data_IF_679322651091
#
_entry.id   IF_679322651091
#
_cell.length_a   1.000
_cell.length_b   1.000
_cell.length_c   1.000
_cell.angle_alpha   90.00
_cell.angle_beta   90.00
_cell.angle_gamma   90.00
#
_symmetry.space_group_name_H-M   'P 1'
#
loop_
_entity.id
_entity.type
_entity.pdbx_description
1 polymer ?
#
# COMPACT_ATOMS: atom_id res chain seq x y z
N UNK A 1 11.58 28.23 38.36
CA UNK A 1 9.90 28.68 37.97
C UNK A 1 9.89 28.53 36.72
N UNK A 2 9.83 27.20 36.23
CA UNK A 2 9.83 27.12 34.67
C UNK A 2 8.86 27.78 33.71
N UNK A 3 9.33 28.20 32.47
CA UNK A 3 7.53 27.45 31.26
C UNK A 3 8.44 27.77 30.23
N UNK A 4 8.37 26.50 29.46
CA UNK A 4 8.08 25.79 28.44
C UNK A 4 7.62 26.19 27.85
N UNK A 5 7.66 26.03 26.04
CA UNK A 5 6.90 25.49 25.09
C UNK A 5 7.70 25.70 23.86
N UNK A 6 7.90 24.34 23.26
CA UNK A 6 8.01 23.81 22.24
C UNK A 6 6.88 23.64 21.52
N UNK A 7 6.50 24.31 20.50
CA UNK A 7 5.39 24.36 19.83
C UNK A 7 5.62 23.44 18.64
N UNK A 8 5.04 22.06 18.82
CA UNK A 8 5.52 20.66 18.02
C UNK A 8 4.88 20.84 16.35
N UNK A 9 6.15 21.41 15.60
CA UNK A 9 6.31 21.45 14.27
C UNK A 9 6.41 19.52 14.04
N UNK A 10 5.70 18.91 14.04
CA UNK A 10 5.34 17.25 14.09
C UNK A 10 6.23 17.12 12.56
N UNK A 11 7.40 17.52 12.30
CA UNK A 11 8.07 16.59 11.22
C UNK A 11 7.22 15.39 10.71
N UNK A 12 6.91 15.35 9.43
CA UNK A 12 6.24 13.85 8.80
C UNK A 12 7.27 12.87 9.25
N UNK A 13 6.29 12.12 9.83
CA UNK A 13 6.79 10.60 10.09
C UNK A 13 8.07 10.38 9.58
N UNK A 14 9.11 9.92 9.54
CA UNK A 14 10.56 9.39 9.21
C UNK A 14 10.25 8.55 8.26
N UNK A 15 10.19 8.93 6.73
CA UNK A 15 10.11 8.00 5.35
C UNK A 15 10.65 6.95 5.70
N UNK A 16 10.59 6.19 6.16
CA UNK A 16 11.64 4.99 6.13
C UNK A 16 12.07 4.76 5.07
N UNK A 17 13.26 4.50 5.13
CA UNK A 17 14.17 4.19 4.18
C UNK A 17 13.30 3.15 3.09
N UNK A 18 12.76 1.82 3.99
CA UNK A 18 11.67 1.04 2.96
C UNK A 18 10.97 1.99 2.25
N UNK A 19 10.20 3.12 2.40
CA UNK A 19 9.31 3.36 1.71
C UNK A 19 9.98 4.04 0.38
N UNK A 20 10.63 5.18 1.14
CA UNK A 20 11.79 5.37 0.14
C UNK A 20 12.41 4.89 -1.33
N UNK A 21 12.68 3.52 -0.86
CA UNK A 21 13.00 2.39 -1.71
C UNK A 21 11.43 1.34 -3.21
N UNK A 22 10.74 2.09 -1.86
CA UNK A 22 9.26 1.20 -2.57
C UNK A 22 7.97 2.56 -3.64
N UNK A 23 8.39 3.79 -2.69
CA UNK A 23 7.40 4.88 -3.53
C UNK A 23 7.63 4.81 -5.36
N UNK A 24 9.11 4.87 -5.44
CA UNK A 24 9.22 5.03 -6.72
C UNK A 24 8.89 4.13 -7.47
N UNK A 25 8.68 2.84 -6.72
CA UNK A 25 8.01 1.34 -7.52
C UNK A 25 6.32 1.35 -7.88
N UNK A 26 6.16 2.23 -7.03
CA UNK A 26 4.54 2.31 -6.30
C UNK A 26 3.96 3.62 -7.59
N UNK A 27 4.78 4.59 -7.53
CA UNK A 27 3.54 5.69 -8.45
C UNK A 27 3.69 5.58 -9.74
N UNK A 28 3.69 4.79 -10.18
CA UNK A 28 3.42 4.28 -12.28
C UNK A 28 2.02 4.06 -11.70
N UNK A 29 0.93 3.88 -12.63
CA UNK A 29 -0.47 3.49 -12.50
C UNK A 29 -1.06 2.36 -11.87
N UNK A 30 -0.27 0.76 -12.06
CA UNK A 30 -0.30 0.02 -11.20
C UNK A 30 -0.48 0.29 -9.57
N UNK A 31 0.35 1.33 -8.51
CA UNK A 31 0.00 2.25 -7.56
C UNK A 31 -1.53 2.18 -7.55
N UNK A 32 -2.14 3.26 -8.22
CA UNK A 32 -3.25 3.71 -8.15
C UNK A 32 -4.52 2.90 -8.25
N UNK A 33 -3.89 1.14 -8.59
CA UNK A 33 -5.10 0.09 -8.94
C UNK A 33 -4.92 -0.15 -7.32
N UNK A 34 -3.60 -0.13 -6.97
CA UNK A 34 -3.21 -1.46 -5.80
C UNK A 34 -3.94 -0.38 -4.56
N UNK A 35 -3.57 1.30 -4.29
CA UNK A 35 -4.33 2.00 -3.78
C UNK A 35 -5.94 2.17 -3.79
N UNK A 36 -6.56 2.02 -4.71
CA UNK A 36 -8.02 2.02 -5.08
C UNK A 36 -8.61 0.87 -4.53
N UNK A 37 -7.91 -0.43 -4.22
CA UNK A 37 -8.24 -1.79 -3.98
C UNK A 37 -8.11 -1.74 -2.61
N UNK A 38 -7.01 -1.04 -2.01
CA UNK A 38 -6.59 -1.57 -0.62
C UNK A 38 -7.68 -0.43 0.05
N UNK A 39 -7.98 1.02 -0.37
CA UNK A 39 -9.41 2.21 0.03
C UNK A 39 -10.73 1.52 -0.01
N UNK A 40 -10.77 -0.05 -0.80
CA UNK A 40 -12.07 -0.46 -0.82
C UNK A 40 -12.77 -0.10 -1.81
N UNK A 41 -12.44 0.76 -2.90
CA UNK A 41 -13.01 1.73 -3.72
C UNK A 41 -14.11 0.76 -4.84
N UNK A 42 -15.02 0.55 -5.61
CA UNK A 42 -15.50 -0.30 -6.03
C UNK A 42 -15.45 -0.54 -7.29
N UNK A 43 -15.20 -2.31 -7.66
CA UNK A 43 -14.85 -2.23 -9.16
C UNK A 43 -12.84 -2.09 -9.64
N UNK A 44 -12.29 -1.64 -8.35
CA UNK A 44 -10.55 -1.61 -7.80
C UNK A 44 -10.05 -2.71 -8.20
N UNK A 45 -10.28 -4.04 -8.77
CA UNK A 45 -9.29 -4.82 -8.51
C UNK A 45 -7.97 -4.38 -9.77
N UNK A 46 -6.62 -4.88 -9.26
CA UNK A 46 -5.23 -4.79 -9.90
C UNK A 46 -5.53 -5.75 -11.22
N UNK A 47 -4.92 -5.43 -12.49
CA UNK A 47 -4.98 -6.13 -13.71
C UNK A 47 -4.24 -7.22 -13.18
N UNK A 48 -3.81 -7.89 -13.57
CA UNK A 48 -2.86 -9.13 -13.97
C UNK A 48 -1.50 -8.36 -14.61
N UNK A 49 -1.39 -7.49 -14.77
CA UNK A 49 0.02 -6.42 -15.44
C UNK A 49 0.46 -6.28 -14.27
N UNK A 50 -0.40 -5.39 -13.24
CA UNK A 50 0.34 -5.31 -12.43
C UNK A 50 -0.05 -6.01 -10.57
N UNK A 51 -0.52 -6.69 -11.05
CA UNK A 51 -0.65 -7.69 -9.94
C UNK A 51 1.51 -8.84 -9.87
N UNK A 52 1.52 -9.02 -11.28
CA UNK A 52 2.78 -9.61 -11.94
C UNK A 52 3.81 -8.20 -11.24
N UNK A 53 3.77 -6.77 -11.39
CA UNK A 53 4.73 -5.68 -11.10
C UNK A 53 4.82 -6.11 -9.68
N UNK A 54 3.34 -5.78 -8.72
CA UNK A 54 3.27 -5.87 -7.39
C UNK A 54 3.91 -7.41 -6.60
N UNK A 55 3.49 -8.29 -6.63
CA UNK A 55 4.64 -9.42 -6.52
C UNK A 55 6.04 -9.32 -6.93
N UNK A 56 6.50 -8.94 -8.00
CA UNK A 56 7.72 -8.50 -8.26
C UNK A 56 8.54 -7.51 -7.84
N UNK A 57 8.00 -6.39 -7.00
CA UNK A 57 8.76 -5.38 -5.94
C UNK A 57 8.47 -6.12 -4.59
N UNK A 58 7.89 -6.90 -4.19
CA UNK A 58 7.74 -8.09 -2.82
C UNK A 58 6.76 -6.99 -1.99
N UNK A 59 6.20 -8.17 -0.98
CA UNK A 59 5.78 -7.80 0.17
C UNK A 59 5.75 -6.78 0.85
N UNK A 60 6.98 -6.53 0.94
CA UNK A 60 7.05 -5.48 2.16
C UNK A 60 7.03 -4.43 1.11
N UNK A 61 7.17 -3.86 0.01
CA UNK A 61 6.57 -2.67 -0.35
C UNK A 61 5.63 -2.55 -0.60
N UNK A 62 4.51 -3.69 -0.88
CA UNK A 62 3.08 -3.72 0.01
C UNK A 62 2.64 -3.20 1.03
N UNK A 63 3.06 -4.08 1.99
CA UNK A 63 2.99 -4.01 3.27
C UNK A 63 3.15 -2.40 3.75
N UNK A 64 4.60 -1.73 3.41
CA UNK A 64 4.38 -0.61 3.53
C UNK A 64 3.98 0.50 3.06
N UNK A 65 3.20 0.21 2.21
CA UNK A 65 2.57 0.85 1.20
C UNK A 65 1.33 1.11 2.21
N UNK A 66 0.51 -0.42 2.45
CA UNK A 66 -0.60 -0.45 3.53
C UNK A 66 -0.34 1.15 4.70
N UNK A 67 0.88 1.00 5.42
CA UNK A 67 1.10 1.35 6.26
C UNK A 67 1.07 2.92 6.29
N UNK A 68 1.52 3.58 4.59
CA UNK A 68 1.53 4.85 4.53
C UNK A 68 -0.25 5.22 4.22
N UNK A 69 -0.91 4.40 4.04
CA UNK A 69 -2.29 4.28 4.19
C UNK A 69 -3.10 4.38 5.50
N UNK A 70 -2.90 3.42 6.36
CA UNK A 70 -3.11 3.57 7.32
C UNK A 70 -3.12 4.86 7.89
N UNK A 71 -1.58 5.52 7.93
CA UNK A 71 -1.37 6.63 8.33
C UNK A 71 -1.65 8.14 7.63
N UNK A 72 -2.78 7.84 6.68
CA UNK A 72 -2.77 8.92 5.75
C UNK A 72 -4.86 9.00 6.21
N UNK A 73 -5.51 7.82 6.54
CA UNK A 73 -6.85 8.02 6.14
C UNK A 73 -7.39 8.00 8.25
N UNK A 74 -8.83 8.21 8.18
CA UNK A 74 -8.80 8.26 9.55
C UNK A 74 -9.11 7.28 10.04
N UNK A 75 -8.45 6.97 11.42
CA UNK A 75 -8.09 5.59 12.04
C UNK A 75 -8.74 4.60 12.03
N UNK A 76 -10.35 4.80 11.82
CA UNK A 76 -11.68 3.79 11.70
C UNK A 76 -11.34 3.52 10.70
N UNK A 77 -10.67 3.62 9.51
CA UNK A 77 -10.70 2.62 8.45
C UNK A 77 -9.74 1.68 8.72
N UNK A 78 -8.61 2.04 9.72
CA UNK A 78 -7.40 1.15 9.59
C UNK A 78 -7.88 -0.49 9.38
N UNK A 79 -8.65 -0.71 10.21
CA UNK A 79 -9.06 -2.37 10.06
C UNK A 79 -9.37 -2.74 8.32
N UNK A 80 -10.29 -1.96 7.70
CA UNK A 80 -10.70 -1.99 6.64
C UNK A 80 -9.23 -2.08 5.33
N UNK A 81 -8.82 -1.05 6.05
CA UNK A 81 -7.51 -0.62 4.96
C UNK A 81 -6.61 -2.14 5.10
N UNK A 82 -5.88 -2.32 6.34
CA UNK A 82 -5.31 -3.49 6.59
C UNK A 82 -5.72 -5.14 6.01
N UNK A 83 -6.73 -5.01 6.22
CA UNK A 83 -7.56 -6.14 5.64
C UNK A 83 -7.66 -6.53 3.94
N UNK A 84 -8.18 -5.07 3.43
CA UNK A 84 -8.03 -5.17 2.39
C UNK A 84 -6.74 -5.35 1.78
N UNK A 85 -5.59 -5.03 1.89
CA UNK A 85 -4.37 -5.02 2.18
C UNK A 85 -4.03 -6.51 2.10
N UNK A 86 -3.87 -7.31 2.61
CA UNK A 86 -3.74 -8.36 3.09
C UNK A 86 -4.52 -9.38 1.87
N UNK A 87 -6.09 -9.36 1.63
CA UNK A 87 -6.72 -10.20 0.50
C UNK A 87 -5.93 -9.40 -0.91
N UNK A 88 -5.91 -8.28 -0.98
CA UNK A 88 -5.23 -7.64 -2.14
C UNK A 88 -3.86 -8.29 -2.58
N UNK A 89 -2.73 -8.69 -1.81
CA UNK A 89 -1.37 -9.13 -1.70
C UNK A 89 -1.69 -10.71 -1.88
N UNK A 90 -2.60 -11.43 -1.23
CA UNK A 90 -2.90 -12.76 -1.40
C UNK A 90 -3.73 -13.48 -3.13
N UNK A 91 -4.60 -12.55 -3.55
CA UNK A 91 -5.23 -12.27 -4.80
C UNK A 91 -4.39 -12.42 -5.74
N UNK A 92 -3.14 -11.41 -5.80
CA UNK A 92 -2.03 -11.00 -6.32
C UNK A 92 -1.32 -11.98 -6.64
N UNK A 93 -0.75 -12.96 -6.14
CA UNK A 93 0.37 -13.74 -5.36
C UNK A 93 -0.16 -14.82 -5.86
N UNK A 94 -2.44 -15.33 -6.01
CA UNK A 94 -2.84 -16.21 -6.71
C UNK A 94 -2.57 -16.16 -7.79
N UNK A 95 -3.36 -14.97 -8.55
CA UNK A 95 -3.39 -15.06 -9.78
C UNK A 95 -1.76 -14.49 -10.54
N UNK A 96 -0.87 -14.32 -10.13
CA UNK A 96 0.54 -14.32 -10.94
C UNK A 96 1.45 -16.37 -10.82
N UNK A 97 0.55 -16.91 -9.57
CA UNK A 97 0.87 -18.35 -9.81
C UNK A 97 -0.18 -19.09 -10.63
N UNK A 98 -0.91 -18.45 -11.16
CA UNK A 98 -1.52 -19.40 -11.80
C UNK A 98 -0.88 -19.15 -13.30
N UNK A 99 -0.74 -20.79 -14.53
CA UNK A 99 -0.05 -20.65 -15.18
C UNK A 99 -1.06 -20.09 -16.28
N UNK A 100 -0.80 -19.52 -17.54
CA UNK A 100 -1.21 -18.60 -18.69
C UNK A 100 -2.20 -19.43 -18.80
N UNK A 101 -3.74 -19.34 -18.97
CA UNK A 101 -4.74 -19.96 -19.29
C UNK A 101 -4.65 -19.81 -20.75
N UNK A 102 -4.43 -21.25 -21.48
CA UNK A 102 -4.43 -21.10 -22.57
C UNK A 102 -5.85 -21.57 -23.36
N UNK A 103 -5.86 -20.54 -24.52
CA UNK A 103 -7.09 -20.81 -25.03
C UNK A 103 -7.43 -21.62 -26.40
#
# INVERSE_FOLDING_TARGET
MEVEAEESAQAPPPYSPIISSCAPKLRKNCGDEVRDNVLGLEGSVPTYECCRQLVRWGKTCHDAFAQLLVSLEPASENSSILGNSKTNWEGCVDVVAQPPVSF
#
